data_IF_403290439955
#
_entry.id   IF_403290439955
#
_cell.length_a   1.000
_cell.length_b   1.000
_cell.length_c   1.000
_cell.angle_alpha   90.00
_cell.angle_beta   90.00
_cell.angle_gamma   90.00
#
_symmetry.space_group_name_H-M   'P 1'
#
loop_
_entity.id
_entity.type
_entity.pdbx_description
1 polymer ?
#
# COMPACT_ATOMS: atom_id res chain seq x y z
N UNK A 1 45.70 -66.98 24.04
CA UNK A 1 44.85 -66.57 22.95
C UNK A 1 45.13 -66.10 21.78
N UNK A 2 44.75 -66.63 20.72
CA UNK A 2 45.01 -66.01 19.26
C UNK A 2 45.52 -64.58 19.23
N UNK A 3 46.54 -64.46 17.88
CA UNK A 3 46.78 -63.44 17.04
C UNK A 3 45.77 -63.21 16.48
N UNK A 4 45.21 -62.53 14.74
CA UNK A 4 46.89 -61.79 14.03
C UNK A 4 46.35 -60.48 13.60
N UNK A 5 47.26 -59.80 13.14
CA UNK A 5 47.84 -59.37 11.95
C UNK A 5 46.72 -58.48 11.30
N UNK A 6 47.34 -57.87 10.33
CA UNK A 6 48.96 -57.21 9.57
C UNK A 6 48.39 -56.45 8.31
N UNK A 7 48.62 -55.30 7.84
CA UNK A 7 50.44 -55.10 7.27
C UNK A 7 50.84 -53.62 7.07
N UNK A 8 52.21 -53.21 7.31
CA UNK A 8 52.53 -52.98 6.07
C UNK A 8 52.40 -51.78 4.94
N UNK A 9 52.95 -50.23 5.28
CA UNK A 9 54.62 -50.02 5.08
C UNK A 9 55.01 -50.66 3.66
N UNK A 10 55.39 -48.76 2.92
CA UNK A 10 56.95 -49.05 2.28
C UNK A 10 56.92 -47.43 2.42
N UNK A 11 57.71 -46.35 2.22
CA UNK A 11 59.15 -46.20 2.10
C UNK A 11 59.33 -46.58 0.78
N UNK A 12 60.26 -45.24 0.27
CA UNK A 12 61.49 -44.05 0.67
C UNK A 12 61.23 -43.02 0.03
N UNK A 13 61.99 -42.53 -0.30
CA UNK A 13 63.33 -42.22 0.24
C UNK A 13 63.73 -39.75 0.07
N UNK A 14 63.77 -39.20 0.89
CA UNK A 14 65.34 -38.53 0.77
C UNK A 14 66.01 -38.10 -0.63
N UNK A 15 66.70 -36.92 -1.12
CA UNK A 15 66.44 -35.90 0.01
C UNK A 15 67.44 -34.40 -1.20
N UNK A 16 67.72 -33.32 -0.41
CA UNK A 16 68.47 -32.51 -0.50
C UNK A 16 68.84 -31.36 -1.65
N UNK A 17 68.79 -30.41 -1.24
CA UNK A 17 69.41 -29.35 -2.08
C UNK A 17 71.06 -29.35 -2.16
N UNK A 18 71.61 -28.55 -2.99
CA UNK A 18 71.42 -26.84 -3.55
C UNK A 18 72.19 -26.35 -4.78
N UNK A 19 71.35 -24.68 -4.98
CA UNK A 19 72.29 -23.69 -5.26
C UNK A 19 73.13 -23.94 -6.90
N UNK A 20 73.50 -23.17 -7.83
CA UNK A 20 74.12 -21.70 -7.52
C UNK A 20 74.12 -21.17 -9.08
N UNK A 21 74.38 -19.81 -9.20
CA UNK A 21 74.73 -18.91 -9.97
C UNK A 21 73.99 -17.81 -11.28
N UNK A 22 73.86 -16.97 -11.65
CA UNK A 22 75.10 -15.88 -11.64
C UNK A 22 74.48 -14.71 -12.60
N UNK A 23 74.90 -13.81 -11.72
CA UNK A 23 75.35 -11.74 -12.23
C UNK A 23 74.15 -11.39 -12.65
N UNK A 24 74.01 -9.72 -12.89
CA UNK A 24 74.76 -8.44 -12.59
C UNK A 24 73.84 -7.44 -12.49
N UNK A 25 74.52 -6.08 -12.02
CA UNK A 25 74.14 -4.86 -11.42
C UNK A 25 72.99 -3.90 -12.22
N UNK A 26 72.40 -3.04 -11.40
CA UNK A 26 71.78 -2.08 -12.24
C UNK A 26 73.08 -0.41 -12.44
N UNK A 27 72.32 0.98 -11.85
CA UNK A 27 71.34 1.12 -11.62
C UNK A 27 71.02 2.62 -12.35
N UNK A 28 69.68 3.28 -11.82
CA UNK A 28 69.38 4.53 -11.75
C UNK A 28 68.59 5.67 -12.71
N UNK A 29 67.84 6.68 -13.10
CA UNK A 29 67.39 7.80 -13.76
C UNK A 29 67.83 8.97 -14.53
N UNK A 30 67.54 10.01 -14.41
CA UNK A 30 66.08 10.88 -14.89
C UNK A 30 65.83 11.18 -15.69
N UNK A 31 64.59 12.97 -15.71
CA UNK A 31 64.52 13.54 -16.80
C UNK A 31 63.82 13.63 -17.58
N UNK A 32 62.49 14.51 -18.18
CA UNK A 32 62.10 15.65 -18.39
C UNK A 32 61.73 16.66 -19.06
N UNK A 33 60.94 17.48 -18.75
CA UNK A 33 60.31 18.61 -19.72
C UNK A 33 59.15 18.65 -20.77
N UNK A 34 58.84 19.91 -21.01
CA UNK A 34 57.25 19.85 -21.56
C UNK A 34 57.05 21.02 -23.00
N UNK A 35 55.85 21.18 -23.31
CA UNK A 35 55.09 22.27 -23.52
C UNK A 35 53.81 22.32 -24.49
N UNK A 36 53.00 23.14 -24.20
CA UNK A 36 52.24 24.15 -25.03
C UNK A 36 51.48 23.69 -26.99
N UNK A 37 50.11 23.48 -26.70
CA UNK A 37 49.31 24.46 -27.11
C UNK A 37 49.31 24.81 -28.98
N UNK A 38 48.01 24.69 -29.74
CA UNK A 38 47.71 24.89 -31.03
C UNK A 38 46.37 24.29 -31.57
N UNK A 39 44.93 24.41 -31.56
CA UNK A 39 44.35 25.26 -32.14
C UNK A 39 43.74 25.15 -33.13
N UNK A 40 42.12 25.05 -33.08
CA UNK A 40 41.27 24.85 -34.17
C UNK A 40 40.51 23.52 -35.63
N UNK A 41 39.80 23.68 -34.90
CA UNK A 41 38.53 23.01 -36.02
C UNK A 41 38.65 21.97 -36.64
N UNK A 42 37.57 20.85 -36.46
CA UNK A 42 36.72 20.33 -37.43
C UNK A 42 34.94 19.91 -37.11
N UNK A 43 33.89 20.34 -38.31
CA UNK A 43 32.65 20.63 -37.87
C UNK A 43 31.90 19.71 -36.92
N UNK A 44 30.64 20.25 -36.58
CA UNK A 44 29.62 19.90 -36.05
C UNK A 44 28.43 18.90 -37.24
N UNK A 45 28.05 17.81 -36.61
CA UNK A 45 27.27 17.38 -37.91
C UNK A 45 25.98 16.97 -37.40
N UNK A 46 24.44 17.78 -37.07
CA UNK A 46 23.41 17.43 -36.42
C UNK A 46 22.79 16.81 -37.45
N UNK A 47 22.15 15.48 -36.50
CA UNK A 47 21.04 14.60 -36.98
C UNK A 47 19.66 14.82 -37.01
N UNK A 48 18.64 15.38 -37.77
CA UNK A 48 17.22 15.49 -36.98
C UNK A 48 16.73 13.99 -37.44
N UNK A 49 15.67 14.52 -37.02
CA UNK A 49 14.56 12.90 -36.64
C UNK A 49 13.93 12.80 -37.13
N UNK A 50 13.35 10.99 -37.49
CA UNK A 50 12.74 10.35 -38.51
C UNK A 50 11.28 10.83 -38.43
N UNK A 51 10.64 10.90 -39.32
CA UNK A 51 8.88 11.27 -39.57
C UNK A 51 7.68 10.26 -39.02
N UNK A 52 6.84 10.80 -38.68
CA UNK A 52 5.90 10.38 -38.50
C UNK A 52 4.59 9.77 -39.25
N UNK A 53 3.87 9.05 -39.90
CA UNK A 53 3.01 8.75 -41.00
C UNK A 53 1.30 9.44 -40.57
N UNK A 54 0.70 10.31 -41.97
CA UNK A 54 0.05 11.01 -41.97
C UNK A 54 -1.22 10.45 -41.30
N UNK A 55 -1.85 11.83 -40.98
CA UNK A 55 -3.77 11.86 -40.86
C UNK A 55 -4.32 11.88 -42.24
N UNK A 56 -5.68 10.96 -42.57
CA UNK A 56 -6.48 11.53 -43.78
C UNK A 56 -7.52 12.22 -43.52
N UNK A 57 -7.65 13.13 -44.24
CA UNK A 57 -8.79 14.22 -43.90
C UNK A 57 -10.25 14.18 -44.86
N UNK A 58 -11.39 14.30 -44.40
CA UNK A 58 -12.40 13.90 -44.83
C UNK A 58 -12.96 14.36 -46.01
N UNK A 59 -14.67 14.11 -46.76
CA UNK A 59 -15.12 14.42 -47.78
C UNK A 59 -16.46 13.71 -48.19
N UNK A 60 -17.57 14.48 -47.84
CA UNK A 60 -18.91 14.28 -48.36
C UNK A 60 -19.62 12.99 -48.85
N UNK A 61 -20.75 12.87 -48.55
CA UNK A 61 -22.19 12.39 -48.97
C UNK A 61 -22.55 12.42 -50.15
N UNK A 62 -23.89 11.90 -50.99
CA UNK A 62 -24.76 11.00 -50.99
C UNK A 62 -24.76 10.32 -52.25
N UNK A 63 -26.15 9.21 -51.99
CA UNK A 63 -27.30 9.31 -51.82
C UNK A 63 -27.84 8.05 -51.48
N UNK A 64 -28.81 7.34 -50.96
CA UNK A 64 -30.24 6.06 -50.94
C UNK A 64 -30.04 5.06 -52.29
N UNK A 65 -30.61 3.88 -51.67
CA UNK A 65 -31.57 3.64 -52.17
C UNK A 65 -31.87 1.88 -51.25
N UNK A 66 -33.09 1.28 -51.30
CA UNK A 66 -33.52 0.67 -50.52
C UNK A 66 -33.82 -1.12 -51.65
N UNK A 67 -33.47 -2.11 -50.97
CA UNK A 67 -34.68 -2.88 -51.57
C UNK A 67 -35.46 -3.82 -50.41
N UNK A 68 -36.97 -3.63 -50.36
CA UNK A 68 -37.80 -4.79 -49.68
C UNK A 68 -36.72 -6.20 -49.16
N UNK A 69 -37.84 -6.45 -48.18
CA UNK A 69 -39.27 -7.13 -47.88
C UNK A 69 -39.54 -8.21 -48.55
N UNK A 70 -39.19 -9.48 -47.54
CA UNK A 70 -40.14 -10.19 -47.46
C UNK A 70 -41.11 -10.72 -46.04
N UNK A 71 -42.09 -11.44 -45.55
CA UNK A 71 -42.96 -11.80 -44.41
C UNK A 71 -42.77 -12.43 -43.27
N UNK A 72 -42.43 -12.69 -42.37
CA UNK A 72 -43.91 -13.16 -41.61
C UNK A 72 -44.34 -14.68 -42.27
N UNK A 73 -44.46 -15.27 -40.97
CA UNK A 73 -45.42 -15.66 -40.08
C UNK A 73 -45.50 -17.12 -39.61
N UNK A 74 -45.65 -17.37 -37.53
CA UNK A 74 -46.35 -18.39 -37.32
C UNK A 74 -45.54 -19.79 -37.08
N UNK A 75 -45.42 -20.05 -35.80
CA UNK A 75 -45.21 -21.32 -35.26
C UNK A 75 -46.94 -22.21 -34.25
N UNK A 76 -46.68 -23.01 -33.84
CA UNK A 76 -46.00 -23.52 -32.88
C UNK A 76 -46.16 -25.18 -33.37
N UNK A 77 -45.71 -26.46 -32.34
CA UNK A 77 -46.00 -27.82 -32.36
C UNK A 77 -45.51 -28.58 -31.61
N UNK A 78 -45.92 -29.29 -30.58
CA UNK A 78 -45.80 -30.61 -29.80
C UNK A 78 -46.51 -32.01 -30.06
N UNK A 79 -46.11 -32.70 -30.33
CA UNK A 79 -47.03 -34.00 -29.71
C UNK A 79 -45.76 -34.85 -28.84
N UNK A 80 -46.37 -36.11 -27.80
CA UNK A 80 -45.96 -37.16 -27.46
C UNK A 80 -46.42 -38.47 -27.92
N UNK A 81 -45.97 -39.14 -27.24
CA UNK A 81 -45.79 -40.75 -27.29
C UNK A 81 -44.82 -41.84 -27.73
N UNK A 82 -44.40 -42.66 -26.67
CA UNK A 82 -45.14 -43.91 -26.28
C UNK A 82 -44.71 -45.11 -26.60
N UNK A 83 -43.76 -45.92 -26.14
CA UNK A 83 -43.79 -47.49 -26.75
C UNK A 83 -43.38 -48.61 -25.67
N UNK A 84 -43.44 -49.34 -25.11
CA UNK A 84 -43.12 -50.34 -24.43
C UNK A 84 -41.90 -51.20 -24.04
N UNK A 85 -41.56 -52.03 -23.69
CA UNK A 85 -40.07 -52.85 -24.00
C UNK A 85 -39.65 -53.83 -23.39
N UNK A 86 -40.02 -54.53 -22.08
CA UNK A 86 -39.83 -55.63 -21.45
C UNK A 86 -38.77 -55.99 -20.71
N UNK A 87 -39.02 -56.90 -19.68
CA UNK A 87 -38.47 -58.25 -18.67
C UNK A 87 -37.20 -57.25 -18.10
N UNK A 88 -37.15 -57.47 -16.52
CA UNK A 88 -36.06 -57.86 -15.82
C UNK A 88 -36.00 -59.79 -15.61
N UNK A 89 -35.88 -60.04 -14.22
CA UNK A 89 -35.76 -59.48 -12.90
C UNK A 89 -33.72 -59.94 -12.40
N UNK A 90 -34.26 -59.83 -10.66
CA UNK A 90 -33.36 -59.84 -9.55
C UNK A 90 -32.38 -59.60 -9.30
N UNK A 91 -31.49 -59.12 -7.91
CA UNK A 91 -32.53 -59.44 -6.72
C UNK A 91 -31.73 -59.11 -5.42
N UNK A 92 -32.59 -59.13 -4.42
CA UNK A 92 -31.64 -59.11 -3.05
C UNK A 92 -31.32 -58.23 -2.39
N UNK A 93 -31.59 -57.19 -1.38
CA UNK A 93 -31.74 -57.18 0.01
C UNK A 93 -30.69 -56.51 0.86
N UNK A 94 -30.69 -56.19 1.95
CA UNK A 94 -31.55 -55.85 3.17
C UNK A 94 -30.88 -54.71 3.98
N UNK A 95 -31.68 -54.25 4.84
CA UNK A 95 -31.17 -53.34 5.95
C UNK A 95 -31.01 -54.14 7.22
N UNK A 96 -30.15 -53.32 8.13
CA UNK A 96 -30.86 -53.69 9.50
C UNK A 96 -30.95 -52.62 10.99
N UNK A 97 -31.50 -52.28 11.68
CA UNK A 97 -31.77 -51.26 12.76
C UNK A 97 -32.49 -52.16 13.85
N UNK A 98 -32.79 -51.99 14.82
CA UNK A 98 -31.81 -50.78 16.04
C UNK A 98 -31.61 -50.84 17.10
N UNK A 99 -31.02 -50.52 18.16
CA UNK A 99 -31.36 -50.31 19.11
C UNK A 99 -30.02 -49.64 20.28
N UNK A 100 -29.76 -48.74 21.31
CA UNK A 100 -31.16 -48.03 22.02
C UNK A 100 -30.96 -47.91 23.81
N UNK A 101 -30.08 -47.35 24.22
CA UNK A 101 -30.51 -46.56 25.89
C UNK A 101 -29.47 -45.09 26.02
N UNK A 102 -29.93 -44.14 27.13
CA UNK A 102 -30.66 -44.38 27.65
C UNK A 102 -29.88 -43.96 29.08
N UNK A 103 -30.27 -42.74 29.84
CA UNK A 103 -31.09 -41.79 30.00
C UNK A 103 -30.38 -40.78 30.56
N UNK A 104 -30.63 -39.88 30.94
CA UNK A 104 -31.93 -38.85 31.27
C UNK A 104 -32.31 -36.82 31.94
N UNK A 105 -33.11 -36.68 32.31
CA UNK A 105 -33.69 -35.38 31.96
C UNK A 105 -33.24 -34.11 33.11
N UNK A 106 -33.33 -33.27 32.25
CA UNK A 106 -33.42 -31.73 32.94
C UNK A 106 -34.15 -30.35 32.79
N UNK A 107 -35.48 -30.43 32.78
CA UNK A 107 -36.26 -29.07 31.54
C UNK A 107 -36.61 -28.03 32.89
N UNK A 108 -36.33 -26.82 32.70
CA UNK A 108 -37.00 -26.19 33.21
C UNK A 108 -36.88 -24.52 32.55
N UNK A 109 -38.10 -23.90 32.49
CA UNK A 109 -38.75 -22.80 32.26
C UNK A 109 -39.00 -21.45 33.41
N UNK A 110 -38.69 -20.82 33.32
CA UNK A 110 -38.84 -19.16 33.15
C UNK A 110 -40.29 -18.76 33.95
N UNK A 111 -39.60 -17.82 35.26
CA UNK A 111 -40.21 -16.65 34.90
C UNK A 111 -38.96 -15.44 34.97
N UNK A 112 -39.06 -13.98 34.55
CA UNK A 112 -38.93 -12.55 35.12
C UNK A 112 -39.50 -12.40 35.60
N UNK A 113 -38.96 -11.30 36.84
CA UNK A 113 -39.55 -10.28 38.07
C UNK A 113 -38.46 -9.56 38.17
N UNK A 114 -38.81 -8.25 37.64
CA UNK A 114 -37.85 -7.07 38.19
C UNK A 114 -38.81 -5.40 38.03
N UNK A 115 -39.71 -5.01 37.95
CA UNK A 115 -40.42 -3.65 37.62
C UNK A 115 -40.83 -3.65 38.69
N UNK A 116 -40.87 -2.33 39.22
CA UNK A 116 -41.63 -1.29 39.76
C UNK A 116 -40.93 0.05 40.56
N UNK A 117 -41.25 1.34 41.01
CA UNK A 117 -42.32 1.97 39.98
C UNK A 117 -41.82 3.77 39.76
N UNK A 118 -42.49 4.52 39.58
CA UNK A 118 -42.11 5.51 38.98
C UNK A 118 -41.61 6.72 39.75
N UNK A 119 -40.87 7.69 39.49
CA UNK A 119 -41.27 8.98 39.65
C UNK A 119 -40.88 10.02 38.38
N UNK A 120 -41.69 11.02 37.69
CA UNK A 120 -42.63 12.17 37.98
C UNK A 120 -41.92 13.31 37.70
N UNK A 121 -42.78 13.81 36.61
CA UNK A 121 -42.97 14.86 36.29
C UNK A 121 -42.35 15.88 36.29
N UNK A 122 -41.83 16.72 35.18
CA UNK A 122 -41.35 18.63 35.45
C UNK A 122 -41.73 18.73 33.88
N UNK A 123 -42.10 19.85 33.17
CA UNK A 123 -42.27 20.19 32.14
C UNK A 123 -41.85 21.88 32.50
N UNK A 124 -40.73 22.55 31.64
CA UNK A 124 -40.59 23.37 31.81
C UNK A 124 -40.47 24.16 30.65
N UNK A 125 -41.14 25.04 30.33
CA UNK A 125 -41.77 25.94 29.02
C UNK A 125 -40.97 27.85 29.15
N UNK A 126 -40.58 28.05 28.62
CA UNK A 126 -40.01 29.45 28.24
C UNK A 126 -39.17 29.34 27.35
N UNK A 127 -39.34 30.20 25.75
CA UNK A 127 -40.67 31.26 25.92
C UNK A 127 -40.56 32.42 25.64
N UNK A 128 -39.49 33.08 24.71
CA UNK A 128 -39.61 34.34 23.97
C UNK A 128 -38.80 34.25 22.72
N UNK A 129 -38.72 35.19 21.78
CA UNK A 129 -39.65 36.11 21.01
C UNK A 129 -39.01 36.48 19.92
N UNK A 130 -39.54 37.11 18.64
CA UNK A 130 -39.03 36.99 17.57
C UNK A 130 -39.57 38.64 17.69
N UNK A 131 -38.90 39.44 17.09
CA UNK A 131 -39.28 41.29 17.16
C UNK A 131 -38.26 41.89 16.37
N UNK A 132 -39.32 42.30 14.53
CA UNK A 132 -38.22 42.99 13.17
C UNK A 132 -38.38 44.65 13.56
N UNK A 133 -37.33 44.66 12.15
CA UNK A 133 -37.75 46.02 11.64
C UNK A 133 -36.70 45.88 10.26
N UNK A 134 -36.89 46.00 9.68
CA UNK A 134 -36.83 47.37 8.32
C UNK A 134 -36.05 48.07 8.26
N UNK A 135 -35.26 48.48 7.03
CA UNK A 135 -35.88 48.83 6.22
C UNK A 135 -34.99 48.68 4.96
N UNK A 136 -35.06 48.68 3.21
CA UNK A 136 -34.06 48.84 2.20
C UNK A 136 -34.26 50.23 2.14
N UNK A 137 -32.85 50.39 0.91
CA UNK A 137 -32.46 51.41 0.22
C UNK A 137 -31.38 51.16 -0.78
N UNK A 138 -32.00 51.63 -1.85
CA UNK A 138 -30.97 51.19 -3.29
C UNK A 138 -29.82 52.36 -3.73
N UNK A 139 -29.03 52.00 -4.03
CA UNK A 139 -28.22 53.22 -5.04
C UNK A 139 -26.90 52.45 -5.72
N UNK A 140 -26.90 52.49 -7.11
CA UNK A 140 -25.79 52.61 -7.72
C UNK A 140 -24.71 52.50 -8.19
N UNK A 141 -23.84 52.41 -9.04
CA UNK A 141 -22.11 52.32 -8.86
C UNK A 141 -20.99 53.45 -9.34
N UNK A 142 -20.20 53.33 -9.37
CA UNK A 142 -19.00 54.42 -9.94
C UNK A 142 -17.84 53.71 -9.20
N UNK A 143 -16.56 52.71 -9.85
CA UNK A 143 -15.97 53.02 -11.10
C UNK A 143 -14.26 53.67 -10.40
N UNK A 144 -13.86 52.81 -10.74
CA UNK A 144 -12.63 53.39 -10.66
C UNK A 144 -11.10 53.92 -9.89
N UNK A 145 -10.02 53.83 -9.55
CA UNK A 145 -8.83 54.77 -9.08
C UNK A 145 -7.80 54.25 -8.36
N UNK A 146 -6.53 54.13 -8.84
CA UNK A 146 -5.27 53.25 -8.48
C UNK A 146 -4.98 53.70 -7.04
N UNK A 147 -3.78 53.30 -6.51
CA UNK A 147 -3.02 53.70 -5.88
C UNK A 147 -3.19 52.86 -4.32
N UNK A 148 -2.16 52.35 -3.77
CA UNK A 148 -1.23 52.29 -3.90
C UNK A 148 -0.07 53.03 -2.21
N UNK A 149 -0.32 52.29 -1.11
CA UNK A 149 0.27 51.54 -0.40
C UNK A 149 0.62 50.90 1.19
N UNK A 150 1.85 50.72 1.48
CA UNK A 150 2.48 49.65 2.43
C UNK A 150 1.30 49.49 3.51
N UNK A 151 1.30 48.12 3.09
CA UNK A 151 1.14 47.32 4.88
C UNK A 151 1.85 48.03 5.88
N UNK A 152 1.47 47.86 7.28
CA UNK A 152 2.48 48.32 8.34
C UNK A 152 2.64 46.42 9.11
N UNK A 153 4.06 46.49 10.04
CA UNK A 153 4.95 45.27 10.39
C UNK A 153 4.15 45.13 11.51
N UNK A 154 3.88 43.51 11.77
CA UNK A 154 3.68 43.48 12.68
C UNK A 154 4.80 43.49 14.22
N UNK A 155 4.41 43.95 15.51
CA UNK A 155 5.36 43.89 16.23
C UNK A 155 5.57 42.55 17.32
N UNK A 156 6.98 42.24 17.16
CA UNK A 156 7.02 41.15 18.31
C UNK A 156 6.54 40.97 19.96
N UNK A 157 6.67 40.56 20.88
CA UNK A 157 6.62 40.35 22.28
C UNK A 157 7.72 39.80 22.77
N UNK A 158 8.26 40.87 23.37
CA UNK A 158 9.21 39.57 24.51
C UNK A 158 8.62 40.76 26.01
N UNK A 159 8.66 39.41 26.63
CA UNK A 159 9.31 38.92 28.20
C UNK A 159 9.11 39.28 29.23
N UNK A 160 8.86 39.00 30.84
CA UNK A 160 8.89 39.32 31.87
C UNK A 160 8.55 38.08 32.45
N UNK A 161 9.81 37.78 33.40
CA UNK A 161 9.64 36.44 33.88
C UNK A 161 9.81 35.81 35.56
N UNK A 162 8.96 35.08 35.98
CA UNK A 162 9.47 34.24 37.60
C UNK A 162 9.31 32.66 37.14
N UNK A 163 9.28 31.81 38.07
CA UNK A 163 10.75 31.50 38.97
C UNK A 163 10.79 30.45 39.34
N UNK A 164 12.33 30.00 39.49
CA UNK A 164 11.87 28.42 40.01
C UNK A 164 11.83 28.35 41.23
N UNK A 165 11.63 27.18 41.73
CA UNK A 165 12.39 26.48 43.10
C UNK A 165 13.37 25.25 43.11
N UNK A 166 14.26 25.26 44.06
CA UNK A 166 15.28 24.14 44.23
C UNK A 166 15.23 23.17 45.20
N UNK A 167 15.70 21.78 45.30
CA UNK A 167 15.52 20.85 45.52
C UNK A 167 15.37 20.49 46.84
N UNK A 168 14.95 19.45 47.38
CA UNK A 168 15.45 18.25 48.54
C UNK A 168 14.53 17.12 48.86
N UNK A 169 14.72 16.24 48.93
CA UNK A 169 14.29 15.06 48.90
C UNK A 169 14.52 14.14 50.37
N UNK A 170 13.91 13.11 51.24
CA UNK A 170 13.15 11.96 50.56
C UNK A 170 11.83 12.06 51.77
N UNK A 171 10.65 11.05 51.25
CA UNK A 171 9.79 10.46 51.97
C UNK A 171 10.05 9.04 51.02
N UNK A 172 9.78 7.99 51.87
CA UNK A 172 9.12 6.56 51.11
C UNK A 172 7.68 6.73 51.68
N UNK A 173 6.60 6.20 50.38
CA UNK A 173 5.36 6.24 50.50
C UNK A 173 4.86 4.98 49.15
N UNK A 174 3.80 4.22 50.36
CA UNK A 174 3.81 2.68 49.79
C UNK A 174 3.06 3.04 48.64
N UNK A 175 3.61 2.25 47.30
CA UNK A 175 2.54 1.69 46.26
C UNK A 175 1.40 1.36 46.19
N UNK A 176 -0.04 2.06 46.37
CA UNK A 176 -1.11 1.69 46.13
C UNK A 176 -1.42 1.02 44.98
N UNK A 177 -2.67 0.30 44.74
CA UNK A 177 -3.02 0.19 43.61
C UNK A 177 -3.54 0.56 42.08
N UNK A 178 -3.07 1.54 42.17
CA UNK A 178 -3.27 2.37 40.94
C UNK A 178 -2.36 2.11 40.09
N UNK A 179 -1.59 1.56 40.16
CA UNK A 179 0.22 1.81 39.66
C UNK A 179 0.01 0.87 38.51
N UNK A 180 -1.00 -0.45 39.00
CA UNK A 180 -1.16 -1.84 38.09
C UNK A 180 -2.31 -1.55 36.91
N UNK A 181 -2.72 -0.36 37.13
CA UNK A 181 -3.93 -0.46 35.34
C UNK A 181 -2.67 0.35 34.54
N UNK A 182 -1.81 1.19 34.40
CA UNK A 182 -0.65 1.57 33.41
C UNK A 182 -0.44 0.16 32.84
N UNK A 183 -0.35 -1.30 33.43
CA UNK A 183 1.02 -1.84 32.96
C UNK A 183 0.24 -2.41 32.00
N UNK A 184 -1.79 -2.64 31.71
CA UNK A 184 -2.25 -3.48 31.36
C UNK A 184 -2.87 -2.87 29.48
N UNK A 185 -2.11 -1.43 29.48
CA UNK A 185 -2.72 -0.63 28.25
C UNK A 185 -1.54 -0.69 27.08
N UNK A 186 -0.55 -1.25 27.19
CA UNK A 186 0.17 -1.67 26.23
C UNK A 186 0.32 -2.78 25.47
N UNK A 187 -1.13 -3.69 25.80
CA UNK A 187 -0.83 -4.88 25.31
C UNK A 187 -1.66 -5.35 23.79
N UNK A 188 -2.49 -4.01 23.51
CA UNK A 188 -3.11 -4.20 21.78
C UNK A 188 -2.03 -3.48 20.58
N UNK A 189 -1.55 -2.69 20.64
CA UNK A 189 -0.74 -2.42 19.57
C UNK A 189 0.65 -3.56 19.86
N UNK A 190 0.82 -4.13 20.10
CA UNK A 190 2.23 -5.12 19.53
C UNK A 190 1.51 -6.52 18.76
N UNK A 191 0.23 -6.87 18.57
CA UNK A 191 -0.65 -8.02 18.06
C UNK A 191 -0.31 -8.20 16.81
N UNK A 192 0.17 -7.20 16.28
CA UNK A 192 0.54 -7.28 14.71
C UNK A 192 2.32 -7.92 14.32
N UNK A 193 2.52 -9.18 13.59
CA UNK A 193 3.65 -9.72 13.67
C UNK A 193 4.31 -9.30 12.64
N UNK A 194 5.72 -9.00 12.34
CA UNK A 194 6.45 -8.73 11.40
C UNK A 194 6.42 -10.24 10.33
N UNK A 195 6.47 -10.13 9.14
CA UNK A 195 6.23 -11.02 8.17
C UNK A 195 7.06 -11.17 6.89
N UNK A 196 8.20 -12.11 6.69
CA UNK A 196 9.05 -12.11 5.17
C UNK A 196 7.92 -12.42 4.17
N UNK A 197 8.04 -11.91 3.34
CA UNK A 197 7.47 -12.53 1.66
C UNK A 197 8.79 -12.35 1.08
N UNK A 198 9.49 -13.97 1.08
CA UNK A 198 10.42 -14.29 0.10
C UNK A 198 10.02 -14.47 -0.96
N UNK A 199 11.14 -14.12 -2.01
CA UNK A 199 11.51 -14.24 -3.34
C UNK A 199 12.75 -14.94 -3.78
N UNK A 200 13.34 -15.46 -4.41
CA UNK A 200 14.70 -16.22 -5.08
C UNK A 200 15.46 -14.76 -4.77
N UNK A 201 15.20 -13.49 -5.83
CA UNK A 201 15.89 -12.62 -6.60
C UNK A 201 15.41 -11.42 -5.71
N UNK A 202 14.58 -11.74 -4.40
CA UNK A 202 14.01 -10.49 -3.73
C UNK A 202 13.27 -11.09 -2.27
N UNK A 203 13.44 -10.70 -1.29
CA UNK A 203 12.77 -10.33 -0.19
C UNK A 203 11.77 -9.40 0.16
N UNK A 204 10.63 -9.02 0.80
CA UNK A 204 9.92 -7.73 1.50
C UNK A 204 9.85 -7.85 2.66
N UNK A 205 10.44 -7.96 3.90
CA UNK A 205 10.42 -7.85 5.23
C UNK A 205 8.90 -6.69 5.75
N UNK A 206 7.84 -7.06 6.03
CA UNK A 206 6.73 -6.07 6.57
C UNK A 206 7.32 -6.06 7.99
N UNK A 207 7.50 -4.49 8.27
CA UNK A 207 7.53 -4.13 9.67
C UNK A 207 6.30 -3.43 9.88
N UNK A 208 5.70 -3.49 10.77
CA UNK A 208 4.31 -2.89 11.69
C UNK A 208 4.76 -1.75 12.34
N UNK A 209 4.17 -0.77 12.12
CA UNK A 209 4.59 0.59 12.80
C UNK A 209 3.35 1.25 13.14
N UNK A 210 3.64 2.14 14.18
CA UNK A 210 2.47 3.01 14.94
C UNK A 210 1.12 1.88 15.26
N UNK A 211 0.01 2.37 14.69
CA UNK A 211 -1.04 1.64 14.95
C UNK A 211 -1.55 0.94 14.31
N UNK A 212 -2.05 1.18 12.60
CA UNK A 212 -1.95 0.09 11.71
C UNK A 212 -1.03 0.25 10.36
N UNK A 213 0.12 1.74 9.95
CA UNK A 213 1.16 1.74 9.38
C UNK A 213 1.86 0.28 9.03
N UNK A 214 2.40 0.41 8.22
CA UNK A 214 3.26 -0.60 7.49
C UNK A 214 4.69 -0.23 7.03
N UNK A 215 6.11 -0.01 7.30
CA UNK A 215 7.18 0.01 6.20
C UNK A 215 7.80 -1.26 5.96
N UNK A 216 8.60 -0.86 4.60
CA UNK A 216 9.12 -2.33 3.97
C UNK A 216 10.76 -2.03 3.66
N UNK A 217 10.93 -3.42 4.50
CA UNK A 217 12.29 -3.55 4.30
C UNK A 217 12.47 -4.95 3.39
N UNK A 218 12.67 -3.81 1.58
CA UNK A 218 13.16 -4.50 0.42
C UNK A 218 14.50 -4.77 0.66
N UNK A 219 14.32 -6.09 0.11
CA UNK A 219 16.32 -6.11 0.17
C UNK A 219 16.20 -7.55 -0.92
N UNK A 220 17.84 -6.67 -2.18
CA UNK A 220 17.94 -7.54 -3.00
C UNK A 220 18.77 -9.23 -2.46
N UNK A 221 18.31 -9.83 -2.83
CA UNK A 221 19.11 -11.28 -2.38
C UNK A 221 20.71 -11.72 -3.05
N UNK A 222 20.85 -10.94 -4.59
CA UNK A 222 22.00 -11.07 -5.36
C UNK A 222 23.17 -9.88 -4.08
N UNK A 223 23.14 -8.88 -4.25
CA UNK A 223 24.20 -8.04 -3.42
C UNK A 223 24.19 -7.94 -1.84
N UNK A 224 22.92 -8.58 -1.41
CA UNK A 224 22.53 -7.78 -0.29
C UNK A 224 22.20 -6.54 0.16
N UNK A 225 22.12 -5.53 -0.48
CA UNK A 225 21.90 -3.87 -0.17
C UNK A 225 20.18 -4.08 -0.29
N UNK A 226 19.63 -3.49 0.34
CA UNK A 226 18.33 -3.03 1.15
C UNK A 226 18.00 -1.72 0.89
N UNK A 227 16.69 -1.43 0.74
CA UNK A 227 15.84 -0.57 0.51
C UNK A 227 14.67 0.03 1.83
N UNK A 228 14.50 1.12 2.39
CA UNK A 228 13.36 1.26 3.41
C UNK A 228 12.31 2.26 2.87
N UNK A 229 11.08 0.99 2.87
CA UNK A 229 10.15 1.89 2.53
C UNK A 229 9.53 2.84 3.84
N UNK A 230 8.83 4.31 3.99
CA UNK A 230 8.34 5.25 4.71
C UNK A 230 8.57 4.55 6.03
N UNK A 231 10.04 5.18 6.56
CA UNK A 231 10.85 4.31 7.72
C UNK A 231 10.46 5.22 8.96
N UNK A 232 9.02 5.83 9.25
CA UNK A 232 8.75 6.00 10.87
C UNK A 232 9.55 5.64 12.08
N UNK A 233 9.26 4.40 12.12
CA UNK A 233 10.04 4.20 13.70
C UNK A 233 11.59 3.52 13.34
N UNK A 234 12.16 4.51 13.17
CA UNK A 234 14.11 4.07 12.54
C UNK A 234 14.82 2.72 13.71
N UNK A 235 14.50 3.00 14.48
CA UNK A 235 15.34 1.53 14.93
C UNK A 235 15.21 0.07 14.92
N UNK A 236 13.33 0.43 14.47
CA UNK A 236 12.60 -1.02 14.02
C UNK A 236 13.79 -1.74 12.52
N UNK A 237 13.74 -0.21 11.82
CA UNK A 237 14.33 -0.44 10.63
C UNK A 237 15.89 -1.18 10.81
N UNK A 238 16.60 -0.40 11.86
CA UNK A 238 17.87 -0.93 11.77
C UNK A 238 17.76 -2.27 12.43
N UNK A 239 17.15 -2.50 13.39
CA UNK A 239 16.96 -4.20 14.02
C UNK A 239 16.74 -4.95 12.99
N UNK A 240 15.70 -5.04 12.42
CA UNK A 240 15.26 -5.49 10.83
C UNK A 240 16.93 -5.65 9.64
N UNK A 241 17.40 -4.02 9.51
CA UNK A 241 18.64 -4.75 8.74
C UNK A 241 19.35 -5.58 9.16
N UNK A 242 19.72 -5.45 11.16
CA UNK A 242 20.71 -6.07 11.66
C UNK A 242 20.39 -7.89 11.83
N UNK A 243 18.74 -8.64 11.49
CA UNK A 243 18.44 -9.21 11.86
C UNK A 243 18.77 -10.50 10.23
N UNK A 244 18.40 -8.95 9.27
CA UNK A 244 18.82 -9.85 7.82
C UNK A 244 20.18 -9.50 7.25
N UNK A 245 20.89 -9.30 8.42
CA UNK A 245 22.34 -9.52 7.74
C UNK A 245 22.52 -8.31 6.27
N UNK A 246 21.80 -7.19 6.28
CA UNK A 246 21.98 -6.56 4.77
C UNK A 246 22.58 -5.39 4.77
N UNK A 247 22.82 -4.54 4.08
CA UNK A 247 23.40 -3.23 4.30
C UNK A 247 22.28 -2.44 3.46
N UNK A 248 21.60 -1.35 4.48
CA UNK A 248 20.75 -0.37 4.12
C UNK A 248 21.43 0.93 2.97
N UNK A 249 20.88 1.05 2.01
CA UNK A 249 21.60 2.18 1.34
C UNK A 249 20.51 3.36 0.94
N UNK A 250 19.37 2.69 1.01
CA UNK A 250 18.09 3.92 0.00
C UNK A 250 17.11 3.70 0.87
N UNK A 251 16.18 5.23 0.96
CA UNK A 251 15.30 5.20 1.69
C UNK A 251 14.08 5.85 0.40
N UNK A 252 12.95 5.08 0.30
CA UNK A 252 11.90 5.63 -0.74
C UNK A 252 10.67 5.54 0.19
N UNK A 253 10.62 6.93 0.10
CA UNK A 253 9.09 8.15 0.88
C UNK A 253 8.04 8.25 -0.48
N UNK A 254 6.87 7.31 0.19
CA UNK A 254 5.92 7.72 -0.95
C UNK A 254 5.02 8.86 -0.91
N UNK A 255 5.18 9.61 0.21
CA UNK A 255 4.51 11.00 0.34
C UNK A 255 5.18 11.53 1.65
N UNK A 256 4.58 12.89 1.88
CA UNK A 256 5.20 13.88 3.03
C UNK A 256 4.72 13.65 4.19
N UNK A 257 3.44 12.51 4.44
CA UNK A 257 2.73 12.68 5.64
C UNK A 257 3.73 11.83 7.11
N UNK A 258 3.47 12.81 7.96
CA UNK A 258 4.22 11.95 8.94
C UNK A 258 4.82 10.76 9.27
N UNK A 259 3.55 10.22 9.37
CA UNK A 259 3.03 8.76 9.25
C UNK A 259 4.31 7.82 8.44
N UNK A 260 4.93 8.38 7.52
CA UNK A 260 5.54 7.68 6.52
C UNK A 260 6.84 8.43 6.17
N UNK A 261 7.16 9.90 6.34
CA UNK A 261 8.15 10.51 6.08
C UNK A 261 8.93 10.77 7.76
N UNK A 262 8.13 11.17 8.61
CA UNK A 262 9.06 11.44 10.02
C UNK A 262 9.77 10.46 11.06
N UNK A 263 10.10 9.57 9.84
CA UNK A 263 11.67 8.92 10.75
C UNK A 263 12.84 9.43 9.81
N UNK A 264 12.64 9.84 9.12
CA UNK A 264 13.25 10.49 7.76
C UNK A 264 14.51 10.89 8.06
N UNK A 265 15.12 12.15 9.14
CA UNK A 265 15.48 12.60 9.59
C UNK A 265 16.44 12.09 10.90
N UNK A 266 16.07 11.30 11.29
CA UNK A 266 16.51 10.36 12.41
C UNK A 266 17.35 9.06 11.94
N UNK A 267 16.41 9.07 11.11
CA UNK A 267 17.50 7.10 9.93
C UNK A 267 18.50 7.79 9.32
N UNK A 268 18.45 9.13 8.80
CA UNK A 268 19.94 9.46 8.34
C UNK A 268 20.93 9.70 9.26
N UNK A 269 20.60 9.96 10.19
CA UNK A 269 21.20 10.46 11.37
C UNK A 269 22.03 9.39 11.85
N UNK A 270 21.56 8.20 12.10
CA UNK A 270 21.87 6.98 13.06
C UNK A 270 22.39 6.18 11.96
N UNK A 271 22.22 6.14 10.29
CA UNK A 271 22.97 5.20 8.98
C UNK A 271 23.02 6.06 8.17
N UNK A 272 24.85 6.73 8.31
CA UNK A 272 24.93 7.38 7.03
C UNK A 272 25.36 7.25 5.86
N UNK A 273 24.89 8.22 5.08
CA UNK A 273 25.33 8.18 3.81
C UNK A 273 24.21 7.32 3.15
N UNK A 274 22.95 7.30 3.54
CA UNK A 274 21.71 7.56 3.06
C UNK A 274 21.14 8.07 1.61
N UNK A 275 20.56 7.23 0.91
CA UNK A 275 20.04 8.10 -0.25
C UNK A 275 18.42 8.19 -0.11
N UNK A 276 18.12 9.38 0.63
CA UNK A 276 16.19 9.51 0.55
C UNK A 276 15.47 10.41 -0.46
N UNK A 277 14.85 9.16 -1.38
CA UNK A 277 13.90 9.24 -2.35
C UNK A 277 12.86 9.82 -2.24
N UNK A 278 11.67 10.60 -3.28
CA UNK A 278 10.58 11.20 -2.51
C UNK A 278 10.09 12.55 -3.54
N UNK A 279 8.70 12.47 -4.05
CA UNK A 279 8.26 12.96 -5.00
C UNK A 279 8.09 14.46 -4.81
N UNK A 280 8.20 14.59 -3.50
CA UNK A 280 7.23 15.86 -2.72
C UNK A 280 8.84 16.91 -1.81
N UNK A 281 8.75 18.13 -1.97
CA UNK A 281 10.16 18.59 -1.44
C UNK A 281 10.06 18.93 0.24
N UNK A 282 8.58 18.47 0.59
CA UNK A 282 8.01 18.64 1.47
C UNK A 282 8.56 17.13 2.87
N UNK A 283 9.32 16.13 1.84
CA UNK A 283 9.75 15.07 2.62
C UNK A 283 10.93 15.22 3.50
N UNK A 284 10.96 15.28 4.69
CA UNK A 284 12.21 14.91 5.66
C UNK A 284 13.50 14.18 5.16
N UNK A 285 14.44 15.12 5.08
CA UNK A 285 16.16 14.56 4.91
C UNK A 285 16.15 14.20 3.88
N UNK A 286 14.92 14.52 2.35
CA UNK A 286 15.29 14.43 0.81
C UNK A 286 16.78 14.58 0.30
N UNK A 287 16.92 13.20 -0.45
CA UNK A 287 18.35 14.09 -0.90
C UNK A 287 18.29 13.58 -2.36
N UNK A 288 17.07 12.73 -2.79
CA UNK A 288 16.87 13.02 -4.34
C UNK A 288 15.24 12.96 -4.74
N UNK A 289 15.33 14.04 -5.19
CA UNK A 289 13.88 14.46 -5.87
C UNK A 289 13.67 13.51 -6.88
N UNK A 290 12.45 13.02 -6.78
CA UNK A 290 12.32 11.98 -8.18
C UNK A 290 11.07 12.86 -8.72
N UNK A 291 10.25 12.14 -9.89
CA UNK A 291 9.32 12.46 -11.05
C UNK A 291 9.00 11.20 -11.38
N UNK A 292 7.91 11.30 -12.26
CA UNK A 292 7.26 10.04 -12.96
C UNK A 292 8.12 9.70 -13.82
N UNK A 293 8.39 7.90 -13.82
CA UNK A 293 8.98 7.25 -14.60
C UNK A 293 10.92 7.01 -14.30
N UNK A 294 11.42 8.01 -13.11
CA UNK A 294 12.65 8.05 -12.39
C UNK A 294 12.92 6.71 -12.20
N UNK A 295 14.13 6.61 -12.98
CA UNK A 295 14.51 5.10 -12.45
C UNK A 295 15.54 4.55 -11.75
N UNK A 296 15.83 3.86 -10.75
CA UNK A 296 17.02 3.64 -9.57
C UNK A 296 17.22 2.34 -9.70
N UNK A 297 18.13 2.45 -8.70
CA UNK A 297 18.72 0.85 -8.33
C UNK A 297 18.61 0.89 -6.55
N UNK A 298 18.36 -0.56 -6.30
CA UNK A 298 18.87 -1.31 -4.89
C UNK A 298 19.83 -2.05 -5.43
N UNK A 299 20.94 -2.50 -5.25
CA UNK A 299 21.66 -3.52 -5.82
C UNK A 299 21.36 -4.13 -7.55
N UNK A 300 20.92 -4.90 -7.50
CA UNK A 300 20.72 -5.88 -8.91
C UNK A 300 18.92 -5.19 -9.35
N UNK A 301 18.44 -4.75 -8.02
CA UNK A 301 16.70 -4.93 -8.44
C UNK A 301 16.84 -3.31 -9.26
N UNK A 302 16.16 -3.61 -10.01
CA UNK A 302 14.85 -2.06 -10.61
C UNK A 302 14.22 -1.53 -10.20
N UNK A 303 14.13 0.05 -9.51
CA UNK A 303 13.00 0.73 -9.17
C UNK A 303 12.86 1.49 -9.90
N UNK A 304 11.35 1.38 -10.42
CA UNK A 304 10.55 3.21 -11.02
C UNK A 304 9.57 3.94 -10.28
N UNK A 305 9.74 5.21 -10.55
CA UNK A 305 9.04 6.04 -9.68
C UNK A 305 7.77 6.16 -10.41
N UNK A 306 6.29 5.59 -9.69
CA UNK A 306 4.92 6.39 -10.14
C UNK A 306 4.79 7.35 -9.62
N UNK A 307 4.94 8.49 -9.97
CA UNK A 307 4.10 9.77 -9.59
C UNK A 307 2.40 8.99 -9.97
N UNK A 308 1.45 9.00 -8.54
CA UNK A 308 0.25 8.71 -8.76
C UNK A 308 -0.19 10.44 -7.38
N UNK A 309 -0.47 11.29 -8.19
CA UNK A 309 -1.11 12.77 -7.10
C UNK A 309 -2.55 11.74 -6.58
N UNK A 310 -2.99 12.42 -5.64
CA UNK A 310 -4.32 12.62 -5.59
C UNK A 310 -4.27 12.70 -3.82
N UNK A 311 -3.95 11.43 -3.56
CA UNK A 311 -4.22 11.43 -1.50
C UNK A 311 -2.88 12.68 -1.21
N UNK A 312 -2.16 12.49 -1.41
CA UNK A 312 -1.04 13.97 -1.50
C UNK A 312 -0.63 14.41 -3.23
N UNK A 313 -0.18 15.56 -3.37
CA UNK A 313 0.26 16.25 -5.09
C UNK A 313 1.72 15.74 -5.13
N UNK A 314 2.63 14.99 -4.04
CA UNK A 314 3.34 14.83 -4.44
C UNK A 314 3.77 13.35 -4.24
N UNK A 315 2.59 12.35 -4.40
CA UNK A 315 2.55 10.96 -4.08
C UNK A 315 3.65 10.11 -4.79
N UNK A 316 4.36 9.42 -4.80
CA UNK A 316 4.77 7.93 -5.24
C UNK A 316 5.14 6.96 -4.91
N UNK A 317 4.34 6.20 -5.67
CA UNK A 317 4.28 5.14 -6.03
C UNK A 317 5.71 4.40 -6.45
N UNK A 318 6.44 3.07 -5.94
CA UNK A 318 7.35 2.26 -6.37
C UNK A 318 7.46 1.10 -6.64
N UNK A 319 7.54 0.93 -8.47
CA UNK A 319 7.33 -0.39 -9.07
C UNK A 319 8.78 -1.05 -9.43
N UNK A 320 8.96 -2.41 -8.75
CA UNK A 320 10.10 -3.06 -8.37
C UNK A 320 10.21 -3.86 -9.13
N UNK A 321 10.88 -4.36 -9.91
CA UNK A 321 11.28 -5.47 -10.78
C UNK A 321 13.20 -6.05 -10.69
N UNK A 322 13.15 -7.56 -10.99
CA UNK A 322 14.81 -7.88 -11.41
C UNK A 322 14.45 -8.19 -13.00
N UNK A 323 15.26 -7.93 -13.34
CA UNK A 323 16.05 -8.01 -15.13
C UNK A 323 15.98 -9.23 -15.10
N UNK A 324 15.18 -10.19 -16.08
CA UNK A 324 15.27 -11.44 -16.35
C UNK A 324 14.97 -12.50 -15.37
N UNK A 325 13.81 -11.99 -14.36
CA UNK A 325 13.80 -12.73 -13.61
C UNK A 325 12.36 -13.37 -13.89
N UNK A 326 11.99 -14.44 -13.61
CA UNK A 326 10.19 -15.12 -13.27
C UNK A 326 9.57 -14.79 -12.60
N UNK A 327 9.64 -14.05 -11.45
CA UNK A 327 9.21 -13.79 -10.20
C UNK A 327 7.99 -12.52 -10.24
N UNK A 328 7.20 -12.84 -9.40
CA UNK A 328 6.36 -11.27 -9.82
C UNK A 328 7.09 -10.25 -9.36
N UNK A 329 6.61 -9.17 -10.24
CA UNK A 329 7.11 -7.34 -9.54
C UNK A 329 6.62 -7.26 -7.99
N UNK A 330 7.36 -6.32 -7.38
CA UNK A 330 6.41 -5.87 -6.26
C UNK A 330 6.01 -3.96 -6.90
N UNK A 331 5.09 -3.59 -5.72
CA UNK A 331 4.75 -2.06 -6.42
C UNK A 331 4.61 -1.48 -4.69
N UNK A 332 4.91 -0.98 -4.16
CA UNK A 332 4.66 0.33 -2.99
C UNK A 332 4.19 1.10 -3.17
N UNK A 333 2.68 1.04 -2.61
CA UNK A 333 1.57 1.95 -3.29
C UNK A 333 1.38 2.91 -2.04
N UNK A 334 1.84 3.31 -1.02
CA UNK A 334 1.69 3.85 0.35
C UNK A 334 -0.36 4.30 0.58
N UNK A 335 -0.47 5.45 0.61
CA UNK A 335 -1.69 5.63 0.54
C UNK A 335 -2.54 6.40 -0.64
N UNK A 336 -1.86 5.55 -2.09
CA UNK A 336 -3.02 5.70 -3.11
C UNK A 336 -3.73 4.65 -3.39
N UNK A 337 -3.25 3.14 -3.02
CA UNK A 337 -3.79 1.94 -3.16
C UNK A 337 -3.46 1.42 -1.75
N UNK A 338 -4.97 0.74 -1.81
CA UNK A 338 -4.78 -0.46 -0.01
C UNK A 338 -5.41 -1.45 -0.68
N UNK A 339 -5.50 -2.08 -0.22
CA UNK A 339 -5.88 -3.97 -0.15
C UNK A 339 -7.69 -3.08 -0.12
N UNK A 340 -8.08 -3.29 -0.60
CA UNK A 340 -10.15 -3.55 -1.20
C UNK A 340 -10.10 -1.47 -1.08
N UNK A 341 -9.05 -0.83 -0.96
CA UNK A 341 -9.73 0.36 -0.73
C UNK A 341 -8.41 1.46 -1.32
N UNK A 342 -8.50 2.82 -1.30
CA UNK A 342 -7.73 3.87 -1.58
C UNK A 342 -7.65 4.66 -0.57
N UNK A 343 -6.33 6.27 -0.69
CA UNK A 343 -6.18 6.85 0.09
C UNK A 343 -7.38 7.55 -0.01
N UNK A 344 -7.86 8.63 1.55
CA UNK A 344 -8.63 10.19 0.76
C UNK A 344 -7.98 11.25 -0.08
N UNK A 345 -8.92 12.02 -0.44
CA UNK A 345 -8.24 12.82 -1.47
C UNK A 345 -7.89 13.94 -1.04
N UNK A 346 -6.95 14.15 0.29
CA UNK A 346 -6.62 15.35 0.38
C UNK A 346 -6.21 16.74 -0.12
N UNK A 347 -5.52 15.80 -1.30
CA UNK A 347 -4.42 17.38 -2.62
C UNK A 347 -5.06 17.13 -3.46
N UNK A 348 -5.97 16.64 -4.13
CA UNK A 348 -6.64 15.93 -5.42
C UNK A 348 -7.83 15.93 -5.72
N UNK A 349 -8.24 15.18 -6.46
CA UNK A 349 -9.93 14.96 -7.57
C UNK A 349 -9.85 13.58 -7.60
N UNK A 350 -11.17 13.36 -7.75
CA UNK A 350 -11.80 11.68 -8.29
C UNK A 350 -10.89 11.30 -9.84
N UNK A 351 -10.85 12.31 -11.16
CA UNK A 351 -9.71 12.12 -11.91
C UNK A 351 -8.28 11.63 -11.72
N UNK A 352 -7.90 12.18 -10.75
CA UNK A 352 -6.19 12.28 -10.77
C UNK A 352 -6.34 10.94 -9.51
N UNK A 353 -7.42 10.34 -9.22
CA UNK A 353 -7.66 9.26 -8.11
C UNK A 353 -7.50 7.51 -9.39
N UNK A 354 -8.66 8.27 -10.47
CA UNK A 354 -8.99 7.18 -11.71
C UNK A 354 -7.45 7.35 -12.34
N UNK A 355 -7.11 8.16 -12.31
CA UNK A 355 -5.75 8.25 -13.38
C UNK A 355 -4.49 7.39 -12.83
N UNK A 356 -4.77 7.18 -11.75
CA UNK A 356 -3.65 6.49 -10.11
C UNK A 356 -3.82 5.61 -10.07
N UNK A 357 -5.07 4.78 -10.07
CA UNK A 357 -5.63 3.70 -10.06
C UNK A 357 -5.42 2.79 -11.19
N UNK A 358 -6.18 3.09 -12.15
CA UNK A 358 -6.52 2.64 -13.30
C UNK A 358 -5.89 2.89 -14.50
N UNK A 359 -4.97 3.49 -14.73
CA UNK A 359 -4.17 4.20 -16.18
C UNK A 359 -2.51 3.71 -15.76
N UNK A 360 -2.16 4.20 -14.43
CA UNK A 360 -0.56 3.87 -13.43
C UNK A 360 -1.23 2.87 -13.02
N UNK A 361 -1.49 2.44 -12.05
CA UNK A 361 -0.94 0.93 -11.34
C UNK A 361 -2.21 -0.14 -12.10
N UNK A 362 -2.79 0.11 -12.28
CA UNK A 362 -3.88 -0.95 -12.71
C UNK A 362 -3.36 -1.62 -14.82
N UNK A 363 -2.39 -0.64 -14.57
CA UNK A 363 -1.60 -1.42 -15.91
C UNK A 363 -0.04 -1.92 -16.43
N UNK A 364 0.06 -2.48 -14.51
CA UNK A 364 0.93 -2.99 -13.95
C UNK A 364 0.88 -4.52 -14.22
N UNK A 365 1.98 -5.47 -14.26
CA UNK A 365 1.48 -6.86 -14.62
C UNK A 365 0.43 -7.00 -13.50
N UNK A 366 -0.44 -8.09 -13.89
CA UNK A 366 -1.13 -8.38 -12.93
C UNK A 366 -1.06 -8.98 -11.45
N UNK A 367 0.28 -9.62 -11.80
CA UNK A 367 0.87 -10.48 -10.61
C UNK A 367 1.50 -9.69 -9.81
N UNK A 368 1.91 -8.50 -9.61
CA UNK A 368 2.12 -7.68 -9.37
C UNK A 368 1.77 -7.39 -7.95
N UNK A 369 2.98 -8.06 -6.81
CA UNK A 369 2.06 -8.00 -5.61
C UNK A 369 2.07 -6.26 -4.97
N UNK A 370 1.33 -6.31 -4.39
CA UNK A 370 0.84 -4.29 -3.80
C UNK A 370 1.06 -4.99 -1.88
N UNK A 371 1.64 -3.57 -2.04
CA UNK A 371 2.59 -2.97 -0.71
C UNK A 371 2.09 -1.82 -0.39
N UNK A 372 0.73 -1.64 0.45
CA UNK A 372 0.10 -0.61 0.74
C UNK A 372 0.40 0.54 2.33
N UNK A 373 0.23 1.12 2.41
CA UNK A 373 0.68 2.45 3.46
C UNK A 373 0.04 1.53 4.87
N UNK A 374 -0.89 1.24 4.88
CA UNK A 374 -1.79 0.64 6.30
C UNK A 374 -3.29 -0.31 6.03
N UNK A 375 -3.19 -1.31 7.57
CA UNK A 375 -3.82 -2.34 7.57
C UNK A 375 -4.97 -1.52 7.90
N UNK A 376 -5.72 -1.28 6.81
CA UNK A 376 -6.89 -1.08 6.79
C UNK A 376 -7.99 -1.93 5.67
N UNK A 377 -7.89 -3.18 5.68
CA UNK A 377 -8.10 -4.06 4.60
C UNK A 377 -9.87 -4.81 5.12
N UNK A 378 -9.86 -4.95 6.47
CA UNK A 378 -11.02 -5.50 6.96
C UNK A 378 -12.28 -4.45 6.76
N UNK A 379 -11.86 -2.81 7.11
CA UNK A 379 -13.09 -2.02 6.97
C UNK A 379 -12.91 -1.40 5.73
N UNK A 380 -12.29 -1.70 5.03
CA UNK A 380 -12.13 -1.52 3.04
C UNK A 380 -13.47 -2.53 3.12
N UNK A 381 -12.71 -4.09 3.56
CA UNK A 381 -13.64 -4.93 2.59
C UNK A 381 -15.52 -4.83 3.16
N UNK A 382 -15.59 -4.38 4.30
CA UNK A 382 -16.60 -3.76 4.59
C UNK A 382 -17.52 -2.65 3.73
N UNK A 383 -16.61 -1.94 3.64
CA UNK A 383 -17.53 -0.79 2.72
C UNK A 383 -17.88 -1.39 1.07
N UNK A 384 -16.76 -2.11 0.69
CA UNK A 384 -16.95 -2.78 -0.71
C UNK A 384 -18.21 -4.19 -0.79
N UNK A 385 -18.37 -4.49 0.39
CA UNK A 385 -19.32 -5.37 0.77
C UNK A 385 -20.94 -4.85 0.56
N UNK A 386 -20.65 -3.63 1.03
CA UNK A 386 -22.05 -2.18 1.05
C UNK A 386 -21.75 -1.88 -0.58
N UNK A 387 -20.99 -1.75 -1.67
CA UNK A 387 -21.07 -0.90 -2.52
C UNK A 387 -21.66 -2.63 -3.45
N UNK A 388 -21.20 -3.59 -3.02
CA UNK A 388 -21.00 -4.88 -4.20
C UNK A 388 -21.75 -5.80 -3.71
N UNK A 389 -22.94 -6.35 -3.04
CA UNK A 389 -23.13 -7.51 -1.61
C UNK A 389 -23.37 -8.38 -2.08
N UNK A 390 -23.34 -8.71 -3.46
CA UNK A 390 -23.39 -10.04 -3.88
C UNK A 390 -22.15 -10.67 -4.72
N UNK A 391 -20.94 -9.92 -4.70
CA UNK A 391 -19.57 -9.93 -5.21
C UNK A 391 -19.19 -10.63 -4.29
N UNK A 392 -18.72 -12.08 -4.21
CA UNK A 392 -18.07 -13.29 -4.06
C UNK A 392 -17.12 -13.25 -3.20
N UNK A 393 -15.82 -12.55 -4.34
CA UNK A 393 -14.74 -12.62 -4.29
C UNK A 393 -14.18 -11.05 -3.19
N UNK A 394 -15.68 -10.38 -2.71
CA UNK A 394 -15.78 -9.58 -1.16
C UNK A 394 -15.43 -10.47 -0.43
N UNK A 395 -16.28 -11.29 -0.24
CA UNK A 395 -17.10 -12.31 0.60
C UNK A 395 -16.02 -13.13 1.31
N UNK A 396 -15.43 -13.78 0.45
CA UNK A 396 -14.09 -14.69 0.53
C UNK A 396 -12.88 -13.75 1.11
N UNK A 397 -12.67 -12.81 0.22
CA UNK A 397 -11.41 -11.97 0.87
C UNK A 397 -11.75 -11.50 2.28
N UNK A 398 -12.81 -10.74 2.28
CA UNK A 398 -13.25 -10.39 3.98
C UNK A 398 -13.22 -11.28 5.19
N UNK A 399 -13.64 -12.87 4.49
CA UNK A 399 -13.66 -14.00 6.05
C UNK A 399 -12.34 -13.96 5.87
N UNK A 400 -11.18 -14.27 5.31
CA UNK A 400 -9.90 -14.80 5.07
C UNK A 400 -9.10 -13.11 5.71
N UNK A 401 -9.58 -12.29 5.58
CA UNK A 401 -9.07 -10.55 5.92
C UNK A 401 -9.40 -11.02 8.06
N UNK A 402 -10.10 -11.25 7.88
CA UNK A 402 -10.66 -11.24 9.90
C UNK A 402 -10.07 -12.73 10.13
N UNK A 403 -9.81 -13.47 9.98
CA UNK A 403 -8.60 -14.84 9.93
C UNK A 403 -7.41 -14.86 10.22
N UNK A 404 -6.78 -13.54 9.13
CA UNK A 404 -5.16 -13.09 9.32
C UNK A 404 -5.43 -11.94 10.50
N UNK A 405 -6.17 -11.16 10.76
CA UNK A 405 -6.55 -10.57 11.63
C UNK A 405 -6.60 -10.80 13.56
N UNK A 406 -7.25 -12.16 13.24
CA UNK A 406 -7.89 -12.65 14.14
C UNK A 406 -6.02 -13.65 14.76
N UNK A 407 -5.48 -14.04 13.93
CA UNK A 407 -4.24 -14.46 14.06
C UNK A 407 -3.02 -13.52 14.23
N UNK A 408 -3.28 -12.38 14.32
CA UNK A 408 -2.10 -11.86 14.18
C UNK A 408 -1.37 -11.45 12.69
N UNK A 409 -2.01 -11.74 11.68
CA UNK A 409 -0.42 -11.89 10.76
C UNK A 409 -1.52 -10.74 9.55
N UNK A 410 -0.69 -9.93 9.00
CA UNK A 410 -0.23 -8.79 7.89
C UNK A 410 -1.68 -9.10 6.86
N UNK A 411 -2.53 -8.68 6.16
CA UNK A 411 -3.46 -9.27 4.93
C UNK A 411 -2.62 -8.79 3.78
N UNK A 412 -1.48 -7.55 4.06
CA UNK A 412 -0.77 -7.86 2.69
C UNK A 412 0.58 -8.82 2.21
N UNK A 413 1.20 -8.63 1.37
CA UNK A 413 0.16 -8.68 0.24
C UNK A 413 -0.85 -9.03 -0.79
N UNK A 414 -1.59 -8.00 -1.66
CA UNK A 414 -2.15 -8.54 -2.61
C UNK A 414 -1.82 -8.44 -3.78
N UNK A 415 -2.09 -8.65 -4.88
CA UNK A 415 -2.03 -8.40 -6.13
C UNK A 415 -3.03 -7.74 -7.07
N UNK A 416 -1.65 -6.40 -7.77
CA UNK A 416 -2.93 -6.18 -8.94
C UNK A 416 -4.13 -6.87 -9.85
N UNK A 417 -3.93 -7.94 -10.25
CA UNK A 417 -5.36 -9.30 -10.33
C UNK A 417 -6.06 -8.93 -9.42
N UNK A 418 -6.11 -9.20 -8.50
CA UNK A 418 -6.88 -9.29 -6.71
C UNK A 418 -7.61 -8.36 -6.84
N UNK A 419 -7.03 -7.09 -6.72
CA UNK A 419 -7.63 -5.47 -6.31
C UNK A 419 -9.17 -5.46 -7.87
N UNK A 420 -8.99 -6.07 -8.87
CA UNK A 420 -9.80 -5.78 -10.12
C UNK A 420 -10.63 -6.67 -9.76
N UNK A 421 -10.64 -7.89 -8.75
CA UNK A 421 -11.90 -8.63 -8.15
C UNK A 421 -12.79 -7.88 -7.08
N UNK A 422 -12.15 -7.07 -5.93
CA UNK A 422 -12.98 -6.82 -5.01
C UNK A 422 -13.04 -5.07 -4.47
N UNK A 423 -12.05 -4.19 -5.10
CA UNK A 423 -11.66 -3.23 -4.15
C UNK A 423 -12.63 -2.12 -5.18
N UNK A 424 -13.38 -1.53 -4.72
CA UNK A 424 -14.81 -0.81 -5.29
C UNK A 424 -13.91 0.65 -6.12
N UNK A 425 -12.85 0.74 -5.73
CA UNK A 425 -12.42 2.05 -6.43
C UNK A 425 -11.36 1.61 -8.02
N UNK A 426 -10.60 -0.06 -7.88
CA UNK A 426 -10.26 -0.49 -9.24
C UNK A 426 -11.72 -0.91 -9.91
N UNK A 427 -12.61 -1.06 -9.71
CA UNK A 427 -13.75 -1.34 -10.22
C UNK A 427 -14.96 -0.31 -10.63
N UNK A 428 -14.73 0.78 -10.62
CA UNK A 428 -15.43 1.63 -10.82
C UNK A 428 -15.76 1.99 -12.50
N UNK A 429 -15.22 0.93 -13.34
CA UNK A 429 -15.48 0.59 -14.55
C UNK A 429 -16.98 -0.33 -14.77
N UNK A 430 -17.14 -0.86 -13.62
CA UNK A 430 -17.88 -2.08 -13.97
C UNK A 430 -19.54 -1.51 -13.21
N UNK A 431 -20.44 -2.29 -13.96
CA UNK A 431 -21.66 -1.70 -13.91
C UNK A 431 -22.49 -1.65 -12.70
N UNK A 432 -22.06 -2.41 -12.03
CA UNK A 432 -22.63 -2.82 -10.79
C UNK A 432 -22.03 -1.71 -9.58
N UNK A 433 -21.03 -1.48 -9.74
CA UNK A 433 -20.34 0.30 -8.68
C UNK A 433 -21.01 1.30 -9.61
N UNK A 434 -21.04 1.33 -10.82
CA UNK A 434 -21.97 2.28 -11.38
C UNK A 434 -23.06 2.42 -11.00
N UNK A 435 -24.01 1.60 -10.78
CA UNK A 435 -25.49 1.41 -10.67
C UNK A 435 -25.59 1.85 -9.06
N UNK A 436 -24.28 1.18 -7.88
CA UNK A 436 -24.37 1.81 -6.73
C UNK A 436 -24.30 2.98 -7.01
N UNK A 437 -23.65 3.97 -7.26
CA UNK A 437 -22.93 5.25 -7.39
C UNK A 437 -24.16 6.28 -7.71
N UNK A 438 -25.08 5.71 -8.77
CA UNK A 438 -25.96 6.39 -9.62
C UNK A 438 -25.58 6.89 -10.91
N UNK A 439 -24.27 6.73 -11.33
CA UNK A 439 -23.51 7.06 -12.16
C UNK A 439 -23.28 6.46 -13.12
N UNK A 440 -22.77 6.85 -14.44
CA UNK A 440 -22.20 5.75 -15.79
C UNK A 440 -21.16 6.44 -16.16
N UNK A 441 -20.32 7.33 -15.18
CA UNK A 441 -19.23 7.33 -15.92
C UNK A 441 -18.06 7.02 -14.74
N UNK A 442 -16.71 6.57 -14.97
CA UNK A 442 -15.89 6.29 -13.97
C UNK A 442 -15.63 7.08 -13.14
N UNK A 443 -15.37 8.46 -13.67
CA UNK A 443 -14.44 9.44 -12.61
C UNK A 443 -15.54 9.98 -11.84
N UNK A 444 -16.86 10.19 -12.07
CA UNK A 444 -17.89 10.64 -11.30
C UNK A 444 -18.47 9.11 -10.36
N UNK A 445 -18.47 8.20 -10.60
CA UNK A 445 -18.46 6.38 -9.64
C UNK A 445 -17.28 7.12 -8.89
N UNK A 446 -15.71 7.40 -8.94
CA UNK A 446 -14.54 7.34 -7.98
C UNK A 446 -14.95 8.63 -7.18
N UNK A 447 -15.68 9.74 -7.67
CA UNK A 447 -15.79 10.75 -6.78
C UNK A 447 -17.05 10.29 -5.50
N UNK A 448 -18.18 9.42 -6.26
CA UNK A 448 -19.35 9.62 -5.33
C UNK A 448 -18.71 8.34 -4.54
N UNK A 449 -18.35 7.17 -5.20
CA UNK A 449 -17.93 6.29 -4.02
C UNK A 449 -17.09 6.41 -2.89
N UNK A 450 -15.95 7.87 -3.24
CA UNK A 450 -15.01 7.95 -1.97
C UNK A 450 -15.46 8.69 -1.14
N UNK A 451 -16.97 9.95 -1.57
CA UNK A 451 -17.45 10.60 -0.56
C UNK A 451 -17.93 9.54 0.19
N UNK A 452 -18.98 8.96 -0.12
CA UNK A 452 -19.83 7.49 0.46
C UNK A 452 -19.07 7.28 1.43
N UNK A 453 -17.67 6.49 1.37
CA UNK A 453 -16.68 5.64 1.98
C UNK A 453 -16.20 6.52 3.41
N UNK A 454 -16.03 7.86 2.71
CA UNK A 454 -15.81 9.07 4.14
C UNK A 454 -16.85 9.39 5.05
N UNK A 455 -18.12 9.01 4.99
CA UNK A 455 -19.23 8.86 5.88
C UNK A 455 -19.69 7.84 5.60
N UNK A 456 -19.11 6.50 5.63
CA UNK A 456 -19.23 5.34 6.01
C UNK A 456 -19.40 4.99 7.47
N UNK A 457 -20.44 4.70 7.86
CA UNK A 457 -20.16 4.07 9.02
C UNK A 457 -20.22 2.62 9.23
N UNK A 458 -18.83 2.34 9.36
CA UNK A 458 -18.55 1.33 10.04
C UNK A 458 -18.99 0.19 10.33
N UNK A 459 -19.70 -1.41 10.09
CA UNK A 459 -20.46 -2.06 11.11
C UNK A 459 -19.48 -2.65 11.45
N UNK A 460 -20.05 -3.57 13.03
CA UNK A 460 -19.20 -4.41 13.35
C UNK A 460 -18.58 -5.31 12.91
N UNK A 461 -19.44 -6.27 11.96
CA UNK A 461 -19.19 -7.36 11.60
C UNK A 461 -19.40 -7.52 9.41
#
# INVERSE_FOLDING_TARGET
>A
MFLPHSQKRARGLEEAMPAAGLLLRGPRAPLGCPCRARSRAAAALSFLPAPCPPRIAQGSRPPSRLPTRVSKSLGPGVPSGSGEGRRGPAGRSAAPAARRAGAGAGAGAVPAAARLPGAGRRAGSKGNRAGPGHRAGRGAPCSAGAGGASAPPWRPWELGPCSEPDSSAPEEHLAGPAQLRAVFLHTEHERRNSKTVTQADMKVELLPALTDNYMYLLIDEETKEAAIVDPVQPQKVLDAVKKHGVKLTTVLTTHHHWDHAGGNEKLVKMEAGLRVYGGDSRVGALTQKVSHLTSLKVGSLNVKCLCTPCHTSGHICYYVTKPNSSEPPAVFTGDTLFVAGCGKFFEGTPEEMYRALIEILGSLDPKTKVYCGHEYTINNLKFARHVEPNNVAIQEKLSWAKAKYDSGEPTIPSTIAEEFTYNPFMRVREKTVQQHAGETDPIRTMGAIRKEKDNFRVPKD
#
